data_IF_450296204827
#
_entry.id   IF_450296204827
#
_cell.length_a   1.000
_cell.length_b   1.000
_cell.length_c   1.000
_cell.angle_alpha   90.00
_cell.angle_beta   90.00
_cell.angle_gamma   90.00
#
_symmetry.space_group_name_H-M   'P 1'
#
loop_
_entity.id
_entity.type
_entity.pdbx_description
1 polymer ?
#
# COMPACT_ATOMS: atom_id res chain seq x y z
N UNK A 1 -21.51 -24.57 -14.81
CA UNK A 1 -20.41 -23.86 -16.06
C UNK A 1 -19.58 -25.65 -16.11
N UNK A 2 -19.06 -26.45 -15.18
CA UNK A 2 -18.18 -27.48 -15.28
C UNK A 2 -18.53 -28.49 -16.24
N UNK A 3 -19.48 -28.81 -16.92
CA UNK A 3 -20.45 -30.01 -17.75
C UNK A 3 -20.36 -30.22 -18.95
N UNK A 4 -19.24 -28.52 -19.67
CA UNK A 4 -19.31 -28.57 -21.14
C UNK A 4 -17.77 -27.83 -21.18
N UNK A 5 -17.07 -28.60 -21.93
CA UNK A 5 -15.28 -28.31 -22.19
C UNK A 5 -15.27 -27.56 -23.23
N UNK A 6 -16.66 -27.77 -24.39
CA UNK A 6 -16.32 -27.43 -25.79
C UNK A 6 -16.24 -25.56 -25.58
N UNK A 7 -17.65 -25.03 -24.55
CA UNK A 7 -17.65 -23.80 -24.21
C UNK A 7 -16.50 -23.00 -23.60
N UNK A 8 -16.17 -23.84 -22.11
CA UNK A 8 -14.58 -23.81 -21.84
C UNK A 8 -13.51 -23.37 -22.83
N UNK A 9 -13.50 -24.08 -23.80
CA UNK A 9 -12.31 -24.15 -24.56
C UNK A 9 -12.50 -22.91 -25.84
N UNK A 10 -13.64 -22.40 -25.92
CA UNK A 10 -13.87 -21.09 -26.90
C UNK A 10 -13.61 -19.80 -25.76
N UNK A 11 -14.23 -20.02 -24.67
CA UNK A 11 -14.10 -19.14 -23.55
C UNK A 11 -12.63 -18.57 -22.97
N UNK A 12 -11.67 -19.57 -23.36
CA UNK A 12 -10.65 -19.73 -23.42
C UNK A 12 -9.44 -18.62 -25.01
N UNK A 13 -10.02 -19.31 -26.00
CA UNK A 13 -9.70 -18.45 -26.92
C UNK A 13 -10.00 -16.93 -26.89
N UNK A 14 -11.43 -16.75 -26.66
CA UNK A 14 -12.12 -15.50 -26.32
C UNK A 14 -11.08 -14.37 -25.66
N UNK A 15 -10.63 -15.29 -24.53
CA UNK A 15 -10.50 -14.65 -23.30
C UNK A 15 -8.96 -13.95 -23.59
N UNK A 16 -8.32 -15.02 -24.30
CA UNK A 16 -6.49 -14.64 -24.79
C UNK A 16 -6.86 -13.85 -25.95
N UNK A 17 -7.65 -14.08 -26.56
CA UNK A 17 -8.10 -12.90 -27.80
C UNK A 17 -8.10 -11.37 -27.35
N UNK A 18 -9.44 -11.19 -26.56
CA UNK A 18 -9.58 -10.25 -25.60
C UNK A 18 -8.21 -9.56 -24.76
N UNK A 19 -7.37 -10.00 -24.34
CA UNK A 19 -6.15 -9.76 -23.70
C UNK A 19 -4.94 -9.56 -24.59
N UNK A 20 -4.67 -10.06 -25.79
CA UNK A 20 -3.92 -9.44 -27.13
C UNK A 20 -4.45 -8.01 -27.39
N UNK A 21 -5.95 -8.18 -27.70
CA UNK A 21 -6.60 -6.25 -28.25
C UNK A 21 -5.99 -5.78 -27.12
N UNK A 22 -6.89 -6.01 -25.63
CA UNK A 22 -6.46 -5.01 -24.66
C UNK A 22 -5.16 -4.34 -24.70
N UNK A 23 -4.17 -5.38 -24.70
CA UNK A 23 -3.16 -5.40 -24.45
C UNK A 23 -2.21 -4.32 -25.43
N UNK A 24 -2.30 -4.91 -26.83
CA UNK A 24 -2.61 -3.72 -28.47
C UNK A 24 -2.93 -2.26 -28.19
N UNK A 25 -4.38 -2.08 -27.85
CA UNK A 25 -4.88 -1.37 -27.70
C UNK A 25 -3.61 0.08 -27.00
N UNK A 26 -3.27 -0.34 -25.36
CA UNK A 26 -2.92 0.35 -24.28
C UNK A 26 -1.40 0.55 -24.59
N UNK A 27 -1.24 -0.43 -25.63
CA UNK A 27 0.62 -0.17 -26.08
C UNK A 27 0.00 0.87 -27.16
N UNK A 28 -0.50 0.85 -27.84
CA UNK A 28 -0.80 1.91 -28.51
C UNK A 28 -1.28 3.50 -28.34
N UNK A 29 -2.12 3.77 -27.05
CA UNK A 29 -1.62 4.53 -26.56
C UNK A 29 -0.26 5.08 -25.43
N UNK A 30 0.46 4.23 -25.09
CA UNK A 30 1.30 4.84 -24.76
C UNK A 30 2.30 4.89 -25.74
N UNK A 31 2.72 4.68 -26.76
CA UNK A 31 3.02 5.03 -28.06
C UNK A 31 3.03 6.44 -28.53
N UNK A 32 1.49 6.72 -28.63
CA UNK A 32 1.06 8.31 -29.15
C UNK A 32 1.26 9.13 -28.11
N UNK A 33 1.07 8.75 -26.77
CA UNK A 33 1.84 9.66 -25.69
C UNK A 33 3.16 9.89 -26.01
N UNK A 34 4.06 9.02 -26.46
CA UNK A 34 5.34 9.31 -26.49
C UNK A 34 6.07 9.46 -28.11
N UNK A 35 5.17 9.49 -28.89
CA UNK A 35 5.34 9.91 -30.24
C UNK A 35 5.81 11.22 -30.86
N UNK A 36 6.08 12.24 -29.95
CA UNK A 36 6.86 13.65 -30.38
C UNK A 36 8.04 13.17 -29.70
N UNK A 37 8.73 11.98 -28.79
CA UNK A 37 9.87 11.94 -28.82
C UNK A 37 10.78 11.04 -29.70
N UNK A 38 9.84 10.25 -29.96
CA UNK A 38 9.67 9.12 -30.38
C UNK A 38 10.54 9.36 -32.36
N UNK A 39 9.91 10.44 -32.84
CA UNK A 39 10.23 11.01 -33.65
C UNK A 39 11.12 11.92 -33.96
N UNK A 40 11.61 13.06 -32.77
CA UNK A 40 12.39 14.35 -32.83
C UNK A 40 13.41 13.52 -32.16
N UNK A 41 13.45 12.93 -31.33
CA UNK A 41 14.86 12.36 -30.54
C UNK A 41 15.93 11.32 -31.24
N UNK A 42 14.63 10.42 -31.45
CA UNK A 42 15.30 9.10 -32.05
C UNK A 42 15.40 8.82 -33.59
N UNK A 43 14.79 9.66 -34.55
CA UNK A 43 14.42 9.65 -35.90
C UNK A 43 14.15 8.46 -35.98
N UNK A 44 12.98 7.40 -36.07
CA UNK A 44 12.55 6.71 -35.64
C UNK A 44 11.73 6.29 -37.09
N UNK A 45 12.16 5.56 -38.27
CA UNK A 45 10.62 5.23 -39.56
C UNK A 45 9.54 4.70 -38.81
N UNK A 46 8.52 5.00 -39.76
CA UNK A 46 7.26 4.00 -39.23
C UNK A 46 7.42 2.93 -39.42
N UNK A 47 8.31 2.16 -39.96
CA UNK A 47 7.98 0.50 -40.12
C UNK A 47 8.78 0.35 -38.55
N UNK A 48 9.33 1.32 -38.13
CA UNK A 48 9.70 0.61 -37.01
C UNK A 48 9.30 1.07 -35.95
N UNK A 49 8.36 1.64 -35.79
CA UNK A 49 6.97 1.66 -34.84
C UNK A 49 6.46 0.35 -34.93
N UNK A 50 6.17 -0.13 -36.03
CA UNK A 50 5.30 -1.60 -36.48
C UNK A 50 6.26 -2.87 -35.24
N UNK A 51 7.06 -2.86 -36.00
CA UNK A 51 8.04 -3.75 -34.86
C UNK A 51 8.17 -3.38 -33.16
N UNK A 52 8.65 -2.11 -33.13
CA UNK A 52 8.29 -2.07 -31.84
C UNK A 52 7.10 -2.35 -31.01
N UNK A 53 5.63 -2.42 -31.84
CA UNK A 53 4.45 -2.58 -31.15
C UNK A 53 4.29 -3.96 -30.92
N UNK A 54 5.06 -4.59 -31.92
CA UNK A 54 4.83 -6.12 -32.01
C UNK A 54 5.60 -6.69 -30.93
N UNK A 55 6.77 -6.25 -30.67
CA UNK A 55 7.81 -6.50 -29.53
C UNK A 55 7.14 -6.10 -28.04
N UNK A 56 6.52 -4.95 -27.68
CA UNK A 56 6.31 -4.73 -26.59
C UNK A 56 4.92 -5.49 -26.40
N UNK A 57 3.62 -6.07 -27.60
CA UNK A 57 2.52 -6.91 -27.16
C UNK A 57 3.05 -8.14 -26.92
N UNK A 58 4.42 -8.83 -27.15
CA UNK A 58 4.74 -10.14 -26.92
C UNK A 58 5.46 -10.00 -25.48
N UNK A 59 5.85 -8.39 -25.40
CA UNK A 59 6.58 -8.84 -23.41
C UNK A 59 5.26 -8.56 -23.23
N UNK A 60 4.05 -7.59 -23.12
CA UNK A 60 3.46 -7.69 -22.45
C UNK A 60 2.54 -8.75 -21.90
N UNK A 61 2.19 -9.46 -23.14
CA UNK A 61 1.32 -11.14 -22.60
C UNK A 61 2.05 -11.56 -22.18
N UNK A 62 3.45 -11.81 -22.70
CA UNK A 62 4.24 -12.72 -21.31
C UNK A 62 4.43 -12.70 -19.89
N UNK A 63 4.93 -10.60 -19.32
CA UNK A 63 4.83 -10.52 -18.21
C UNK A 63 3.17 -11.32 -17.81
N UNK A 64 2.21 -10.59 -18.33
CA UNK A 64 0.47 -11.49 -17.77
C UNK A 64 0.16 -12.53 -17.83
N UNK A 65 1.25 -13.36 -18.39
CA UNK A 65 1.23 -15.15 -18.43
C UNK A 65 2.10 -15.01 -16.87
N UNK A 66 3.05 -15.30 -16.94
CA UNK A 66 4.23 -14.81 -15.33
C UNK A 66 3.33 -14.17 -14.48
N UNK A 67 2.74 -13.25 -14.62
CA UNK A 67 1.81 -12.91 -13.46
C UNK A 67 0.82 -13.70 -12.66
N UNK A 68 0.01 -14.45 -13.25
CA UNK A 68 -1.17 -15.42 -13.46
C UNK A 68 -0.71 -16.77 -13.39
N UNK A 69 0.55 -17.23 -13.22
CA UNK A 69 1.45 -18.46 -13.47
C UNK A 69 2.10 -18.57 -12.12
N UNK A 70 2.76 -17.20 -11.38
CA UNK A 70 3.34 -17.33 -10.40
C UNK A 70 2.48 -16.14 -9.08
N UNK A 71 2.10 -17.48 -7.94
CA UNK A 71 1.08 -16.44 -7.36
C UNK A 71 2.02 -15.88 -5.78
N UNK A 72 2.74 -15.66 -5.99
CA UNK A 72 4.38 -14.63 -5.33
C UNK A 72 4.79 -13.62 -5.93
N UNK A 73 3.97 -12.58 -5.76
CA UNK A 73 4.77 -11.00 -6.26
C UNK A 73 5.78 -10.94 -6.67
N UNK A 74 6.66 -11.17 -5.81
CA UNK A 74 8.64 -11.38 -5.59
C UNK A 74 9.08 -12.20 -6.82
N UNK A 75 8.30 -13.23 -6.92
CA UNK A 75 8.94 -14.27 -7.84
C UNK A 75 8.60 -13.52 -9.44
N UNK A 76 7.25 -12.97 -9.61
CA UNK A 76 6.13 -12.50 -10.78
C UNK A 76 7.31 -11.46 -11.29
N UNK A 77 7.97 -10.80 -9.82
CA UNK A 77 8.57 -8.94 -10.44
C UNK A 77 10.05 -9.19 -10.74
N UNK A 78 10.77 -10.58 -10.26
CA UNK A 78 11.86 -10.93 -10.72
C UNK A 78 11.86 -11.08 -12.21
N UNK A 79 10.72 -12.09 -12.31
CA UNK A 79 10.86 -12.44 -13.71
C UNK A 79 10.64 -11.63 -15.16
N UNK A 80 9.98 -10.46 -14.55
CA UNK A 80 9.28 -9.27 -14.89
C UNK A 80 10.76 -8.63 -15.54
N UNK A 81 11.58 -8.55 -14.31
CA UNK A 81 12.64 -7.64 -14.60
C UNK A 81 13.63 -8.56 -15.66
N UNK A 82 13.77 -9.47 -15.68
CA UNK A 82 14.57 -10.95 -16.17
C UNK A 82 13.97 -10.73 -17.67
N UNK A 83 12.57 -10.78 -17.96
CA UNK A 83 12.24 -10.50 -19.36
C UNK A 83 12.90 -9.23 -19.86
N UNK A 84 12.29 -7.74 -18.95
CA UNK A 84 12.76 -6.45 -19.30
C UNK A 84 14.34 -6.69 -19.78
N UNK A 85 15.17 -7.26 -18.43
CA UNK A 85 16.70 -7.14 -19.43
C UNK A 85 16.95 -7.71 -20.79
N UNK A 86 16.77 -9.02 -20.89
CA UNK A 86 16.28 -9.49 -21.87
C UNK A 86 15.99 -8.78 -23.40
N UNK A 87 15.06 -8.11 -23.54
CA UNK A 87 14.17 -7.30 -24.48
C UNK A 87 15.03 -5.78 -24.27
N UNK A 88 15.72 -5.05 -23.50
CA UNK A 88 16.65 -4.35 -23.46
C UNK A 88 17.76 -4.77 -24.36
N UNK A 89 18.58 -5.29 -24.18
CA UNK A 89 19.77 -6.34 -24.82
C UNK A 89 19.34 -6.15 -25.95
N UNK A 90 18.58 -7.23 -26.46
CA UNK A 90 17.66 -6.90 -28.19
C UNK A 90 17.58 -5.47 -28.80
N UNK A 91 17.02 -4.66 -27.98
CA UNK A 91 16.92 -3.09 -28.41
C UNK A 91 18.36 -2.70 -28.66
N UNK A 92 19.48 -3.11 -28.31
CA UNK A 92 20.69 -2.68 -28.36
C UNK A 92 21.43 -2.62 -29.18
N UNK A 93 21.44 -4.50 -29.32
CA UNK A 93 22.38 -5.22 -30.36
C UNK A 93 21.64 -5.51 -31.59
N UNK A 94 20.49 -5.70 -31.84
CA UNK A 94 20.21 -6.62 -33.14
C UNK A 94 18.83 -5.74 -34.03
N UNK A 95 18.82 -5.86 -34.87
CA UNK A 95 18.69 -5.37 -36.66
C UNK A 95 16.60 -5.30 -36.16
N UNK A 96 16.37 -4.21 -36.90
CA UNK A 96 14.53 -4.25 -36.82
C UNK A 96 13.91 -5.13 -36.89
N UNK A 97 14.25 -5.97 -37.87
CA UNK A 97 13.59 -7.28 -38.59
C UNK A 97 13.56 -8.18 -37.51
N UNK A 98 14.14 -8.22 -36.73
CA UNK A 98 14.49 -9.47 -35.82
C UNK A 98 13.15 -9.29 -34.45
N UNK A 99 13.19 -8.26 -34.54
CA UNK A 99 12.15 -7.82 -33.25
C UNK A 99 10.64 -8.62 -33.50
N UNK A 100 10.68 -8.36 -34.79
CA UNK A 100 9.27 -9.07 -35.00
C UNK A 100 9.01 -10.79 -35.15
N UNK A 101 10.15 -11.53 -35.60
CA UNK A 101 10.27 -12.84 -35.14
C UNK A 101 10.19 -12.95 -33.45
N UNK A 102 10.67 -12.37 -32.90
CA UNK A 102 10.72 -12.45 -31.75
C UNK A 102 9.74 -12.02 -30.82
N UNK A 103 8.66 -11.38 -30.96
CA UNK A 103 7.59 -10.40 -30.85
C UNK A 103 6.69 -12.03 -30.79
N UNK A 104 6.58 -12.03 -32.31
CA UNK A 104 5.65 -13.28 -32.59
C UNK A 104 5.82 -14.89 -32.31
N UNK A 105 7.33 -15.33 -31.92
CA UNK A 105 7.81 -16.39 -31.01
C UNK A 105 7.29 -16.13 -29.43
N UNK A 106 7.78 -15.04 -28.98
CA UNK A 106 7.07 -14.91 -27.34
C UNK A 106 5.83 -15.17 -27.72
N UNK A 107 4.71 -14.31 -28.36
CA UNK A 107 3.25 -14.50 -28.87
C UNK A 107 2.48 -16.03 -28.71
N UNK A 108 3.77 -16.47 -29.58
CA UNK A 108 2.98 -17.95 -30.01
C UNK A 108 3.53 -18.96 -28.45
N UNK A 109 4.43 -18.80 -28.44
CA UNK A 109 4.73 -19.65 -26.64
C UNK A 109 4.51 -19.27 -25.71
N UNK A 110 3.61 -18.33 -25.91
CA UNK A 110 2.76 -17.88 -24.00
C UNK A 110 1.39 -18.23 -25.03
N UNK A 111 0.81 -18.38 -26.12
CA UNK A 111 -0.38 -18.84 -26.68
C UNK A 111 -0.32 -20.66 -26.51
N UNK A 112 0.94 -20.67 -26.86
CA UNK A 112 0.77 -22.66 -26.72
C UNK A 112 0.54 -22.94 -24.84
N UNK A 113 1.65 -22.44 -23.98
CA UNK A 113 1.54 -22.56 -22.58
C UNK A 113 0.17 -22.37 -21.78
N UNK A 114 -0.59 -21.03 -22.32
CA UNK A 114 -2.15 -20.75 -21.73
C UNK A 114 -2.64 -21.65 -22.21
N UNK A 115 -2.51 -22.67 -23.36
CA UNK A 115 -3.37 -23.68 -23.89
C UNK A 115 -3.06 -24.88 -23.14
N UNK A 116 -1.79 -25.04 -23.15
CA UNK A 116 -1.25 -26.18 -22.18
C UNK A 116 -1.68 -26.13 -20.73
N UNK A 117 -2.19 -25.09 -20.20
CA UNK A 117 -2.65 -25.06 -18.47
C UNK A 117 -3.97 -25.49 -18.02
N UNK A 118 -3.34 -26.28 -16.65
CA UNK A 118 -4.75 -26.67 -15.87
C UNK A 118 -5.87 -25.61 -15.53
N UNK A 119 -6.97 -25.92 -16.20
CA UNK A 119 -7.79 -24.47 -16.13
C UNK A 119 -8.74 -24.86 -15.04
N UNK A 120 -9.25 -26.21 -14.75
CA UNK A 120 -10.32 -26.33 -13.93
C UNK A 120 -10.01 -25.71 -12.44
N UNK A 121 -8.67 -26.28 -11.95
CA UNK A 121 -8.31 -25.73 -10.65
C UNK A 121 -8.27 -24.36 -10.16
N UNK A 122 -8.01 -23.72 -11.71
CA UNK A 122 -7.49 -22.12 -11.75
C UNK A 122 -8.70 -21.47 -11.74
N UNK A 123 -9.64 -21.56 -12.63
CA UNK A 123 -10.96 -20.96 -12.66
C UNK A 123 -11.62 -21.24 -11.10
N UNK A 124 -11.91 -22.12 -10.33
CA UNK A 124 -12.39 -21.94 -9.62
C UNK A 124 -11.40 -20.97 -7.99
N UNK A 125 -10.35 -21.30 -8.08
CA UNK A 125 -9.25 -20.37 -7.70
C UNK A 125 -9.62 -18.46 -7.63
N UNK A 126 -10.39 -18.39 -9.20
CA UNK A 126 -10.27 -17.01 -9.72
C UNK A 126 -11.89 -16.48 -9.29
N UNK A 127 -12.34 -17.52 -9.38
CA UNK A 127 -13.99 -17.12 -9.21
C UNK A 127 -13.97 -17.06 -7.27
N UNK A 128 -12.98 -17.58 -6.39
CA UNK A 128 -12.86 -17.34 -5.09
C UNK A 128 -11.80 -16.20 -5.05
N UNK A 129 -11.28 -15.84 -5.77
CA UNK A 129 -10.79 -14.53 -5.85
C UNK A 129 -11.53 -13.50 -5.77
N UNK A 130 -12.02 -13.76 -6.87
CA UNK A 130 -13.10 -12.48 -7.55
C UNK A 130 -14.12 -12.06 -6.46
N UNK A 131 -14.80 -13.46 -5.66
CA UNK A 131 -15.82 -13.29 -4.87
C UNK A 131 -14.80 -12.77 -3.51
N UNK A 132 -13.56 -13.00 -3.44
CA UNK A 132 -13.04 -12.25 -2.25
C UNK A 132 -13.08 -10.25 -2.25
N UNK A 133 -12.57 -10.20 -3.69
CA UNK A 133 -12.59 -9.26 -3.84
C UNK A 133 -14.03 -7.80 -3.97
N UNK A 134 -15.08 -9.16 -4.27
CA UNK A 134 -16.18 -8.17 -4.40
C UNK A 134 -16.83 -8.33 -2.91
N UNK A 135 -16.35 -9.21 -1.92
CA UNK A 135 -16.75 -8.90 -0.44
C UNK A 135 -16.02 -7.71 -0.03
N UNK A 136 -14.52 -7.82 -0.39
CA UNK A 136 -14.41 -6.14 0.03
C UNK A 136 -14.65 -5.29 -0.02
N UNK A 137 -14.51 -5.03 -1.25
CA UNK A 137 -16.04 -3.51 -2.02
C UNK A 137 -16.62 -3.66 -1.38
N UNK A 138 -17.79 -4.61 -1.14
CA UNK A 138 -19.28 -4.54 -0.28
C UNK A 138 -18.76 -4.23 0.97
N UNK A 139 -17.97 -4.67 1.78
CA UNK A 139 -17.24 -4.38 3.07
C UNK A 139 -16.99 -2.72 3.06
N UNK A 140 -16.15 -2.38 2.37
CA UNK A 140 -15.57 -0.86 2.23
C UNK A 140 -17.06 0.17 1.97
N UNK A 141 -17.56 -0.67 1.29
CA UNK A 141 -18.92 0.57 1.13
C UNK A 141 -19.80 0.62 2.52
N UNK A 142 -19.92 -0.94 2.98
CA UNK A 142 -20.16 -0.74 4.58
C UNK A 142 -20.11 0.10 5.32
N UNK A 143 -18.78 0.13 5.26
CA UNK A 143 -17.25 1.02 6.52
C UNK A 143 -17.48 2.44 6.16
N UNK A 144 -18.14 2.56 4.99
CA UNK A 144 -17.88 4.26 4.17
C UNK A 144 -19.62 4.92 4.77
N UNK A 145 -20.56 3.67 5.08
CA UNK A 145 -22.22 3.77 5.33
C UNK A 145 -22.05 4.45 6.87
N UNK A 146 -22.88 6.00 6.97
CA UNK A 146 -22.51 5.94 8.33
C UNK A 146 -24.03 5.23 9.31
N UNK A 147 -24.42 4.41 8.03
CA UNK A 147 -25.72 3.82 9.09
C UNK A 147 -25.97 2.52 9.26
N UNK A 148 -24.08 1.67 9.37
CA UNK A 148 -24.10 1.03 10.05
C UNK A 148 -23.05 0.51 10.78
N UNK A 149 -23.22 0.40 11.96
CA UNK A 149 -22.62 0.12 12.88
C UNK A 149 -22.13 -1.45 13.17
N UNK A 150 -20.86 -1.38 11.94
CA UNK A 150 -20.11 -2.54 11.96
C UNK A 150 -19.40 -2.87 12.90
N UNK A 151 -19.87 -3.55 13.79
CA UNK A 151 -19.34 -4.54 14.66
C UNK A 151 -17.72 -4.75 14.24
N UNK A 152 -16.61 -3.65 14.47
CA UNK A 152 -15.02 -4.68 13.99
C UNK A 152 -15.09 -5.39 15.26
N UNK A 153 -14.89 -6.56 15.20
CA UNK A 153 -14.95 -8.10 15.72
C UNK A 153 -13.25 -8.05 14.78
N UNK A 154 -12.31 -7.20 15.46
CA UNK A 154 -11.04 -7.56 15.74
C UNK A 154 -10.62 -8.80 15.57
N UNK A 155 -9.91 -9.60 15.03
CA UNK A 155 -9.47 -11.10 15.47
C UNK A 155 -8.77 -10.73 17.05
N UNK A 156 -9.56 -11.22 18.15
CA UNK A 156 -8.47 -10.78 19.39
C UNK A 156 -7.21 -11.07 18.91
N UNK A 157 -6.29 -10.50 18.40
CA UNK A 157 -4.51 -10.66 18.51
C UNK A 157 -4.10 -11.33 19.95
N UNK A 158 -3.36 -12.30 19.97
CA UNK A 158 -2.92 -12.78 20.79
C UNK A 158 -2.27 -11.77 21.84
N UNK A 159 -3.03 -11.09 22.88
CA UNK A 159 -2.53 -10.15 23.91
C UNK A 159 -1.10 -10.06 24.14
N UNK A 160 -0.36 -9.43 23.41
CA UNK A 160 1.17 -9.36 24.42
C UNK A 160 0.93 -9.03 25.77
N UNK A 161 0.40 -9.94 26.54
CA UNK A 161 0.12 -9.87 27.90
C UNK A 161 1.17 -9.36 28.43
N UNK A 162 1.79 -7.74 28.65
CA UNK A 162 2.68 -6.85 29.35
C UNK A 162 1.76 -6.95 30.69
N UNK A 163 2.70 -7.61 31.48
CA UNK A 163 2.34 -7.91 33.10
C UNK A 163 2.19 -6.41 32.93
N UNK A 164 0.91 -5.62 33.41
CA UNK A 164 0.90 -4.29 33.54
C UNK A 164 1.07 -3.91 35.12
N UNK A 165 2.70 -3.64 35.05
CA UNK A 165 3.28 -3.39 36.38
C UNK A 165 2.70 -1.76 36.84
N UNK A 166 2.73 -1.41 38.01
CA UNK A 166 1.70 -0.66 38.32
C UNK A 166 3.14 1.26 37.44
N UNK A 167 2.35 2.08 36.96
CA UNK A 167 3.28 3.21 36.66
C UNK A 167 3.40 3.98 37.34
N UNK A 168 2.36 4.33 38.11
CA UNK A 168 2.27 5.24 39.21
C UNK A 168 2.69 4.74 40.58
N UNK A 169 3.72 5.21 41.59
CA UNK A 169 3.83 4.47 43.19
C UNK A 169 2.67 5.00 43.97
N UNK A 170 2.21 6.33 43.71
CA UNK A 170 1.14 6.82 44.49
C UNK A 170 0.16 6.92 43.74
N UNK A 171 -0.93 6.58 44.73
CA UNK A 171 -2.84 6.23 44.31
C UNK A 171 -3.63 7.61 44.83
N UNK A 172 -3.72 8.51 43.57
CA UNK A 172 -4.51 9.42 43.66
C UNK A 172 -5.44 9.05 42.79
N UNK A 173 -6.74 9.38 42.06
CA UNK A 173 -7.71 9.69 41.54
C UNK A 173 -6.94 10.43 40.17
N UNK A 174 -6.71 10.47 40.09
CA UNK A 174 -6.05 11.43 38.78
C UNK A 174 -4.70 10.39 38.23
N UNK A 175 -3.95 10.15 39.17
CA UNK A 175 -3.07 8.92 38.53
C UNK A 175 -3.52 8.27 37.86
N UNK A 176 -4.57 7.10 38.57
CA UNK A 176 -5.14 5.94 38.15
C UNK A 176 -6.04 6.41 37.28
N UNK A 177 -6.82 7.60 36.90
CA UNK A 177 -7.22 8.14 35.35
C UNK A 177 -6.12 8.00 34.34
N UNK A 178 -4.94 8.67 34.76
CA UNK A 178 -3.99 8.91 33.46
C UNK A 178 -3.44 7.71 33.79
N UNK A 179 -2.99 6.46 34.42
CA UNK A 179 -2.55 5.33 33.79
C UNK A 179 -3.60 4.46 33.12
N UNK A 180 -4.58 4.50 33.31
CA UNK A 180 -5.47 3.56 32.38
C UNK A 180 -5.41 4.60 31.04
N UNK A 181 -5.59 5.67 30.94
CA UNK A 181 -5.44 6.77 29.65
C UNK A 181 -3.96 6.32 28.70
N UNK A 182 -2.87 6.02 29.66
CA UNK A 182 -1.38 5.51 29.13
C UNK A 182 -2.25 4.41 28.36
N UNK A 183 -2.55 3.57 29.32
CA UNK A 183 -2.24 2.08 28.80
C UNK A 183 -3.57 1.89 28.01
N UNK A 184 -4.51 2.68 27.52
CA UNK A 184 -5.24 2.50 26.80
C UNK A 184 -4.53 2.75 25.14
N UNK A 185 -4.02 3.45 24.79
CA UNK A 185 -3.23 4.14 23.68
C UNK A 185 -2.23 3.02 23.41
N UNK A 186 -1.34 2.62 24.78
CA UNK A 186 0.04 1.58 24.14
C UNK A 186 -0.82 0.37 23.68
N UNK A 187 -2.34 0.06 24.07
CA UNK A 187 -2.77 -1.25 24.37
C UNK A 187 -3.24 -1.05 22.84
N UNK A 188 -3.71 0.11 22.41
CA UNK A 188 -4.03 0.02 21.20
C UNK A 188 -3.37 0.47 20.03
N UNK A 189 -3.35 -0.84 19.09
CA UNK A 189 -2.03 -0.49 18.31
C UNK A 189 -2.45 0.35 16.64
N UNK A 190 -3.91 0.80 16.59
CA UNK A 190 -3.85 2.07 16.12
C UNK A 190 -3.07 3.48 16.65
N UNK A 191 -3.68 3.66 17.36
CA UNK A 191 -3.07 4.60 18.49
C UNK A 191 -1.48 4.88 18.49
N UNK A 192 -0.85 4.13 18.81
CA UNK A 192 0.90 3.56 18.71
C UNK A 192 1.13 3.50 17.74
N UNK A 193 0.72 2.79 16.81
CA UNK A 193 1.00 3.17 15.43
C UNK A 193 0.54 4.19 14.65
N UNK A 194 -0.30 4.92 14.43
CA UNK A 194 -0.27 6.59 14.61
C UNK A 194 0.84 7.13 14.95
N UNK A 195 1.08 7.02 16.19
CA UNK A 195 1.56 8.11 16.75
C UNK A 195 3.44 7.61 16.18
N UNK A 196 3.57 6.65 16.03
CA UNK A 196 4.98 6.33 15.71
C UNK A 196 5.40 6.66 13.90
N UNK A 197 4.26 6.39 13.24
CA UNK A 197 4.08 6.88 11.93
C UNK A 197 4.50 8.37 12.08
N UNK A 198 4.04 9.15 12.80
CA UNK A 198 3.96 10.90 12.61
C UNK A 198 5.48 11.26 13.21
N UNK A 199 5.80 10.40 14.43
CA UNK A 199 6.86 10.64 14.59
C UNK A 199 8.23 10.43 13.63
N UNK A 200 7.88 9.29 13.02
CA UNK A 200 9.06 8.84 11.69
C UNK A 200 8.76 9.63 10.98
N UNK A 201 7.89 9.86 10.47
CA UNK A 201 7.73 11.09 9.28
C UNK A 201 8.43 11.79 9.61
N UNK A 202 7.89 12.95 10.50
CA UNK A 202 9.07 13.96 10.85
C UNK A 202 10.25 13.99 11.24
N UNK A 203 10.90 12.91 11.74
CA UNK A 203 12.05 12.82 11.72
C UNK A 203 12.52 12.65 10.19
N UNK A 204 12.38 11.70 9.25
CA UNK A 204 12.63 11.39 7.82
C UNK A 204 12.88 12.96 7.66
N UNK A 205 11.93 13.61 7.43
CA UNK A 205 11.34 14.81 6.56
C UNK A 205 12.64 15.69 7.54
N UNK A 206 13.12 16.10 8.32
CA UNK A 206 14.17 16.80 9.35
C UNK A 206 15.15 16.70 8.93
N UNK A 207 15.59 15.39 8.41
CA UNK A 207 16.66 14.89 7.84
C UNK A 207 17.33 15.20 6.39
N UNK A 208 15.84 14.85 5.54
CA UNK A 208 15.96 15.06 4.20
C UNK A 208 16.15 16.79 3.63
N UNK A 209 15.35 17.76 4.27
CA UNK A 209 15.20 18.91 4.12
C UNK A 209 17.03 19.62 4.40
N UNK A 210 17.40 20.47 3.52
CA UNK A 210 18.99 20.89 3.42
C UNK A 210 18.56 22.15 4.47
N UNK A 211 17.33 22.91 3.85
CA UNK A 211 17.29 24.44 4.93
C UNK A 211 16.94 24.23 5.93
N UNK A 212 17.24 24.91 6.48
CA UNK A 212 17.56 25.35 8.50
C UNK A 212 15.76 26.19 8.76
N UNK A 213 15.49 26.60 8.01
CA UNK A 213 14.32 27.37 7.76
C UNK A 213 13.02 26.94 8.00
N UNK A 214 13.18 25.99 6.62
CA UNK A 214 12.09 24.88 6.54
C UNK A 214 11.83 24.01 7.65
N UNK A 215 13.30 23.50 8.16
CA UNK A 215 13.07 22.69 9.44
C UNK A 215 12.37 23.12 10.85
N UNK A 216 12.76 24.31 10.61
CA UNK A 216 12.68 25.34 12.00
C UNK A 216 10.36 25.07 11.58
N UNK A 217 10.43 25.63 10.63
CA UNK A 217 8.72 26.12 10.39
C UNK A 217 8.04 23.92 10.60
N UNK A 218 8.36 23.41 10.35
CA UNK A 218 8.40 21.83 10.10
C UNK A 218 8.07 21.65 11.89
N UNK A 219 9.29 22.21 12.57
CA UNK A 219 9.33 21.23 13.47
C UNK A 219 8.22 22.03 14.87
N UNK A 220 8.05 24.15 14.60
CA UNK A 220 7.02 24.17 15.43
C UNK A 220 5.48 23.78 14.81
N UNK A 221 5.09 23.44 13.63
CA UNK A 221 4.24 23.05 13.23
C UNK A 221 3.90 21.21 13.72
N UNK A 222 5.28 20.60 13.62
CA UNK A 222 4.66 18.93 14.63
C UNK A 222 4.44 19.48 16.25
N UNK A 223 4.91 20.46 16.93
CA UNK A 223 4.60 20.61 17.65
C UNK A 223 2.83 20.61 17.90
N UNK A 224 2.31 22.15 16.93
CA UNK A 224 0.98 22.14 17.43
C UNK A 224 -0.03 21.10 16.98
N UNK A 225 0.84 20.62 15.82
CA UNK A 225 0.24 19.10 15.06
C UNK A 225 0.08 17.70 16.36
N UNK A 226 0.93 17.71 17.23
CA UNK A 226 1.30 16.69 18.01
C UNK A 226 0.06 17.39 19.01
N UNK A 227 0.12 18.26 19.65
CA UNK A 227 -0.77 18.40 20.63
C UNK A 227 -2.00 18.85 20.51
N UNK A 228 -2.68 18.72 19.39
CA UNK A 228 -3.66 19.03 19.02
C UNK A 228 -4.52 17.45 18.45
N UNK A 229 -3.40 16.56 18.11
CA UNK A 229 -3.86 14.99 17.67
C UNK A 229 -3.83 14.25 19.27
N UNK A 230 -3.26 14.47 19.92
CA UNK A 230 -3.57 13.93 21.39
C UNK A 230 -4.90 14.18 22.47
N UNK A 231 -5.08 15.80 21.60
CA UNK A 231 -6.47 16.42 22.24
C UNK A 231 -7.66 15.61 21.80
N UNK A 232 -7.48 15.22 20.62
CA UNK A 232 -8.50 14.24 19.96
C UNK A 232 -8.30 12.65 19.84
N UNK A 233 -7.26 12.50 20.06
CA UNK A 233 -7.26 11.24 20.50
C UNK A 233 -8.07 10.98 22.29
N UNK A 234 -7.68 11.70 23.17
CA UNK A 234 -8.11 11.88 24.22
C UNK A 234 -9.85 12.18 24.22
N UNK A 235 -10.27 12.86 24.08
CA UNK A 235 -11.93 12.94 23.24
C UNK A 235 -12.58 11.36 22.94
N UNK A 236 -11.44 10.69 22.14
CA UNK A 236 -11.95 9.43 21.60
C UNK A 236 -12.34 8.72 22.45
N UNK A 237 -11.49 9.07 23.39
CA UNK A 237 -11.12 7.94 24.40
C UNK A 237 -12.53 7.83 25.97
N UNK A 238 -11.89 9.21 26.24
CA UNK A 238 -12.94 9.31 27.04
C UNK A 238 -14.86 9.21 26.29
N UNK A 239 -15.13 9.48 24.82
CA UNK A 239 -16.28 9.02 24.30
C UNK A 239 -16.57 7.69 24.24
N UNK A 240 -15.50 7.08 24.52
CA UNK A 240 -15.73 5.39 24.47
C UNK A 240 -16.30 4.66 25.82
N UNK A 241 -17.09 3.95 25.48
CA UNK A 241 -18.23 3.35 26.20
C UNK A 241 -17.68 2.40 27.61
N UNK A 242 -15.80 2.56 27.57
CA UNK A 242 -15.06 2.12 29.24
C UNK A 242 -15.50 2.92 29.55
N UNK A 243 -15.17 3.88 29.42
CA UNK A 243 -15.15 5.72 30.48
C UNK A 243 -16.47 6.49 30.91
N UNK A 244 -17.59 5.59 30.21
CA UNK A 244 -18.73 6.08 31.01
C UNK A 244 -19.50 5.22 32.33
N UNK A 245 -18.91 4.08 32.15
CA UNK A 245 -19.01 3.41 33.63
C UNK A 245 -18.15 3.47 34.56
N UNK A 246 -17.33 4.65 34.86
CA UNK A 246 -16.30 4.77 35.35
C UNK A 246 -16.43 6.15 36.15
N UNK A 247 -17.67 6.26 37.15
CA UNK A 247 -17.57 7.48 37.85
C UNK A 247 -16.60 8.71 37.67
N UNK A 248 -16.55 9.81 37.34
CA UNK A 248 -15.40 10.75 37.76
C UNK A 248 -16.29 12.10 37.44
N UNK A 249 -15.14 13.53 38.56
CA UNK A 249 -15.50 14.27 38.94
C UNK A 249 -14.95 15.25 37.27
N UNK A 250 -15.81 16.34 36.97
CA UNK A 250 -15.72 17.23 35.77
C UNK A 250 -14.17 18.23 35.70
N UNK A 251 -14.12 18.44 36.97
CA UNK A 251 -12.76 18.93 37.92
C UNK A 251 -11.71 18.32 37.05
N UNK A 252 -11.57 16.88 37.81
CA UNK A 252 -10.21 16.48 37.83
C UNK A 252 -9.91 15.22 36.81
N UNK A 253 -11.01 15.45 35.79
CA UNK A 253 -10.10 15.52 34.25
C UNK A 253 -10.13 16.47 33.41
N UNK A 254 -9.97 17.83 33.65
CA UNK A 254 -8.87 18.64 33.39
C UNK A 254 -7.73 18.72 33.32
N UNK A 255 -7.52 18.31 34.82
CA UNK A 255 -6.38 17.84 35.40
C UNK A 255 -5.39 16.52 34.73
N UNK A 256 -6.25 15.95 34.48
CA UNK A 256 -5.70 14.56 33.98
C UNK A 256 -5.30 14.64 32.63
N UNK A 257 -6.30 15.51 31.69
CA UNK A 257 -6.15 16.00 30.20
C UNK A 257 -5.18 16.62 30.46
N UNK A 258 -4.80 17.53 30.68
CA UNK A 258 -3.27 18.32 30.69
C UNK A 258 -2.38 17.34 30.94
N UNK A 259 -2.31 16.65 32.26
CA UNK A 259 -1.11 15.88 32.39
C UNK A 259 -0.76 14.30 31.47
N UNK A 260 -1.55 14.16 30.78
CA UNK A 260 -1.99 13.22 30.09
C UNK A 260 -1.13 13.36 28.60
N UNK A 261 -2.15 14.50 28.37
CA UNK A 261 -1.12 15.10 26.98
C UNK A 261 0.22 16.07 27.13
N UNK A 262 0.86 16.20 28.51
CA UNK A 262 2.03 16.61 28.74
C UNK A 262 3.01 15.38 28.68
N UNK A 263 2.43 14.22 29.47
CA UNK A 263 3.28 13.07 29.61
C UNK A 263 3.26 12.29 27.69
N UNK A 264 2.92 12.34 27.08
CA UNK A 264 2.74 11.89 25.87
C UNK A 264 3.41 12.76 24.56
N UNK A 265 3.27 13.95 24.80
CA UNK A 265 3.88 14.99 23.94
C UNK A 265 5.15 14.98 24.48
N UNK A 266 6.01 14.94 25.30
CA UNK A 266 7.11 15.16 25.80
C UNK A 266 8.21 13.78 25.34
N UNK A 267 8.41 12.76 25.08
CA UNK A 267 8.90 11.97 24.42
C UNK A 267 8.78 12.14 23.19
N UNK A 268 8.15 12.66 22.17
CA UNK A 268 8.32 12.79 20.86
C UNK A 268 9.14 14.47 20.91
N UNK A 269 9.01 15.40 21.49
CA UNK A 269 9.39 16.52 21.54
C UNK A 269 11.25 16.55 21.83
N UNK A 270 11.29 16.06 22.66
CA UNK A 270 12.71 15.67 23.49
C UNK A 270 13.49 15.07 22.13
N UNK A 271 13.05 13.64 21.18
CA UNK A 271 13.82 13.04 20.35
C UNK A 271 13.34 13.71 19.12
N UNK A 272 12.75 14.67 18.52
CA UNK A 272 12.74 15.14 17.71
C UNK A 272 13.57 16.82 17.84
N UNK A 273 14.38 17.28 19.40
CA UNK A 273 15.33 18.48 19.45
C UNK A 273 16.61 17.50 19.79
N UNK A 274 16.56 16.69 20.04
CA UNK A 274 17.78 15.46 19.91
C UNK A 274 18.60 15.62 18.19
N UNK A 275 17.06 14.93 17.21
CA UNK A 275 17.69 14.95 16.06
C UNK A 275 17.88 16.14 15.65
N UNK A 276 17.33 17.30 15.47
CA UNK A 276 17.74 18.68 15.16
C UNK A 276 19.27 19.01 15.54
N UNK A 277 19.32 19.00 16.96
CA UNK A 277 20.77 19.60 17.63
C UNK A 277 21.67 18.63 17.03
N UNK A 278 21.57 17.32 16.92
CA UNK A 278 22.57 16.13 15.95
C UNK A 278 23.11 16.86 14.40
N UNK A 279 21.63 17.01 13.94
CA UNK A 279 21.84 17.70 12.58
C UNK A 279 22.43 19.59 12.55
N UNK A 280 22.22 20.04 13.06
CA UNK A 280 22.43 21.52 13.07
C UNK A 280 24.59 21.19 13.56
N UNK A 281 24.84 20.02 14.02
CA UNK A 281 26.26 20.20 14.06
C UNK A 281 26.78 19.30 13.42
N UNK A 282 26.23 18.67 12.37
CA UNK A 282 26.43 18.13 11.35
C UNK A 282 26.73 18.63 10.15
#
# INVERSE_FOLDING_TARGET
>A
MLQRPDLIKRLRLYSFGLSVVKSAMNILMVILLFLPVLLVIYELKVMDFIFLMLLLIGYKTTILFIRKRFNHLVVSVLMSLVVLSLVGMILTFISPVVYVGIGLVLTFITGYLFMKMDYKRRLLKDIEMENHLRNRLINMIFHMSNDVEVDMRTKPMKRVRLRSRRLFKKRTEENVLLEILIKSVIRHHKYIGAYLQIMLVTLFVIIIVPSYWFVAIIYISFIAFIHSWFNSVYDQLVSSDFFTVVPYSNSKTIFAKKRFKRWMTLPSIILVTLVLTVKIWL
#
